data_IF_103151626690
#
_entry.id   IF_103151626690
#
_cell.length_a   1.000
_cell.length_b   1.000
_cell.length_c   1.000
_cell.angle_alpha   90.00
_cell.angle_beta   90.00
_cell.angle_gamma   90.00
#
_symmetry.space_group_name_H-M   'P 1'
#
loop_
_entity.id
_entity.type
_entity.pdbx_description
1 polymer ?
#
# COMPACT_ATOMS: atom_id res chain seq x y z
N UNK A 1 -48.05 44.10 -24.74
CA UNK A 1 -47.60 45.43 -24.54
C UNK A 1 -47.16 45.72 -23.68
N UNK A 2 -46.04 45.64 -23.14
CA UNK A 2 -45.29 46.53 -21.97
C UNK A 2 -44.77 47.98 -21.48
N UNK A 3 -45.50 48.29 -20.33
CA UNK A 3 -45.12 49.47 -19.95
C UNK A 3 -44.42 49.73 -18.74
N UNK A 4 -42.98 50.03 -18.83
CA UNK A 4 -42.00 50.73 -17.21
C UNK A 4 -42.61 51.85 -16.44
N UNK A 5 -42.66 51.83 -15.43
CA UNK A 5 -42.33 52.77 -14.35
C UNK A 5 -41.46 51.99 -12.76
N UNK A 6 -40.74 52.84 -12.50
CA UNK A 6 -39.93 52.76 -11.50
C UNK A 6 -40.21 53.37 -10.02
N UNK A 7 -39.76 52.69 -8.81
CA UNK A 7 -39.72 53.82 -7.80
C UNK A 7 -38.69 52.81 -6.82
N UNK A 8 -38.19 53.44 -5.68
CA UNK A 8 -37.05 52.21 -4.83
C UNK A 8 -37.62 52.97 -3.26
N UNK A 9 -37.97 52.16 -2.57
CA UNK A 9 -37.94 52.13 -1.51
C UNK A 9 -37.22 52.07 -0.54
N UNK A 10 -36.73 53.21 0.20
CA UNK A 10 -36.22 53.20 1.32
C UNK A 10 -36.38 52.27 2.23
N UNK A 11 -36.29 51.30 3.16
CA UNK A 11 -36.47 51.07 4.36
C UNK A 11 -35.77 51.33 5.43
N UNK A 12 -35.79 51.96 6.48
CA UNK A 12 -34.71 52.10 7.64
C UNK A 12 -34.51 51.39 8.39
N UNK A 13 -33.01 51.39 8.38
CA UNK A 13 -32.40 51.09 9.79
C UNK A 13 -33.00 51.08 11.29
N UNK A 14 -33.58 49.83 12.40
CA UNK A 14 -33.77 50.82 13.22
C UNK A 14 -32.68 49.92 13.77
N UNK A 15 -31.88 50.94 14.81
CA UNK A 15 -30.85 50.93 15.97
C UNK A 15 -31.22 49.08 17.12
N UNK A 16 -29.74 48.92 17.17
CA UNK A 16 -29.93 48.12 18.87
C UNK A 16 -30.72 47.26 18.82
N UNK A 17 -30.41 45.82 19.53
CA UNK A 17 -29.71 45.42 20.75
C UNK A 17 -28.95 43.96 20.66
N UNK A 18 -28.01 44.32 21.60
CA UNK A 18 -27.37 42.77 21.69
C UNK A 18 -27.40 41.45 21.36
N UNK A 19 -27.35 41.12 19.79
CA UNK A 19 -26.69 39.78 19.88
C UNK A 19 -25.38 39.19 19.94
N UNK A 20 -25.15 38.54 20.97
CA UNK A 20 -24.07 37.92 21.53
C UNK A 20 -23.74 36.71 19.97
N UNK A 21 -22.52 37.64 18.81
CA UNK A 21 -22.41 36.62 17.71
C UNK A 21 -21.95 35.14 18.19
N UNK A 22 -22.74 34.26 18.47
CA UNK A 22 -22.30 33.05 18.67
C UNK A 22 -21.26 32.36 17.32
N UNK A 23 -20.13 32.91 17.93
CA UNK A 23 -18.73 32.30 16.99
C UNK A 23 -19.20 30.73 16.86
N UNK A 24 -20.17 30.14 16.12
CA UNK A 24 -19.55 29.06 15.73
C UNK A 24 -18.75 28.65 15.60
N UNK A 25 -17.82 28.50 16.26
CA UNK A 25 -16.77 27.81 16.60
C UNK A 25 -16.47 26.31 15.88
N UNK A 26 -17.07 26.36 14.85
CA UNK A 26 -16.99 24.82 13.72
C UNK A 26 -16.18 24.21 14.44
N UNK A 27 -15.98 23.44 14.88
CA UNK A 27 -14.70 22.20 15.34
C UNK A 27 -14.00 22.14 13.62
N UNK A 28 -13.18 22.83 13.35
CA UNK A 28 -12.08 22.05 12.13
C UNK A 28 -11.82 21.09 12.25
N UNK A 29 -12.37 20.08 11.89
CA UNK A 29 -12.34 18.45 11.54
C UNK A 29 -10.86 18.51 10.73
N UNK A 30 -9.71 18.43 11.65
CA UNK A 30 -8.65 18.48 10.94
C UNK A 30 -8.76 16.49 9.71
N UNK A 31 -7.89 16.69 8.44
CA UNK A 31 -8.49 16.01 7.48
C UNK A 31 -7.05 14.71 7.88
N UNK A 32 -8.03 13.75 8.68
CA UNK A 32 -6.63 12.43 9.32
C UNK A 32 -7.13 11.29 8.59
N UNK A 33 -5.85 11.31 7.46
CA UNK A 33 -5.92 10.12 6.77
C UNK A 33 -5.69 8.42 7.17
N UNK A 34 -5.04 8.36 8.45
CA UNK A 34 -4.63 7.05 8.64
C UNK A 34 -6.08 6.79 9.72
N UNK A 35 -6.73 5.59 9.41
CA UNK A 35 -7.69 5.04 10.56
C UNK A 35 -6.74 3.70 11.09
N UNK A 36 -7.08 4.08 12.85
CA UNK A 36 -6.62 3.02 13.40
C UNK A 36 -7.04 1.73 13.21
N UNK A 37 -6.89 1.13 12.22
CA UNK A 37 -7.47 -0.13 12.07
C UNK A 37 -6.12 -1.19 12.84
N UNK A 38 -6.57 -1.41 14.24
CA UNK A 38 -5.11 -2.49 15.02
C UNK A 38 -6.06 -4.17 14.71
N UNK A 39 -7.33 -4.63 14.65
CA UNK A 39 -7.75 -5.71 14.14
C UNK A 39 -6.89 -6.24 12.99
N UNK A 40 -6.59 -5.49 12.06
CA UNK A 40 -6.00 -6.08 10.65
C UNK A 40 -4.65 -6.84 11.26
N UNK A 41 -3.83 -6.04 11.67
CA UNK A 41 -2.30 -6.31 11.61
C UNK A 41 -2.95 -7.26 13.17
N UNK A 42 -3.70 -7.72 14.02
CA UNK A 42 -3.57 -8.61 15.03
C UNK A 42 -4.61 -10.10 13.74
N UNK A 43 -4.91 -9.79 12.93
CA UNK A 43 -5.66 -11.17 12.77
C UNK A 43 -4.73 -11.23 11.68
N UNK A 44 -3.69 -10.69 10.85
CA UNK A 44 -2.81 -10.99 10.14
C UNK A 44 -1.71 -12.18 11.36
N UNK A 45 -1.55 -11.38 12.20
CA UNK A 45 -0.39 -11.87 12.96
C UNK A 45 -0.72 -13.44 13.68
N UNK A 46 -2.09 -13.46 13.97
CA UNK A 46 -2.40 -15.09 13.93
C UNK A 46 -2.68 -15.95 13.11
N UNK A 47 -2.87 -15.53 11.72
CA UNK A 47 -2.81 -16.33 10.77
C UNK A 47 -0.87 -16.72 10.49
N UNK A 48 -0.65 -15.78 10.27
CA UNK A 48 1.00 -15.94 10.43
C UNK A 48 1.92 -17.23 11.53
N UNK A 49 0.90 -17.02 12.75
CA UNK A 49 1.51 -17.95 13.78
C UNK A 49 0.93 -19.40 13.23
N UNK A 50 -0.21 -19.49 12.86
CA UNK A 50 -0.85 -20.62 12.42
C UNK A 50 -0.05 -21.48 11.67
N UNK A 51 0.18 -20.63 10.22
CA UNK A 51 1.21 -20.81 9.39
C UNK A 51 2.75 -21.23 9.91
N UNK A 52 3.01 -20.64 10.72
CA UNK A 52 4.77 -20.78 11.27
C UNK A 52 4.35 -22.00 11.90
N UNK A 53 3.83 -22.44 12.53
CA UNK A 53 3.26 -23.47 13.49
C UNK A 53 3.19 -24.69 12.09
N UNK A 54 2.65 -24.33 11.16
CA UNK A 54 2.25 -25.68 9.86
C UNK A 54 3.73 -25.74 9.52
N UNK A 55 4.35 -24.72 9.01
CA UNK A 55 5.74 -24.72 8.54
C UNK A 55 6.79 -25.38 9.25
N UNK A 56 6.63 -24.98 10.31
CA UNK A 56 7.34 -25.42 12.17
C UNK A 56 7.08 -27.28 12.41
N UNK A 57 6.11 -27.68 12.20
CA UNK A 57 5.57 -28.81 12.26
C UNK A 57 6.01 -30.12 10.70
N UNK A 58 6.33 -29.03 9.96
CA UNK A 58 6.61 -29.54 8.50
C UNK A 58 7.79 -29.90 8.07
N UNK A 59 8.80 -28.95 8.57
CA UNK A 59 10.29 -28.71 8.27
C UNK A 59 11.02 -28.55 9.62
N UNK A 60 10.64 -28.21 10.74
CA UNK A 60 11.40 -27.91 11.66
C UNK A 60 11.85 -28.92 12.82
N UNK A 61 12.93 -28.96 13.46
CA UNK A 61 13.59 -30.30 13.58
C UNK A 61 13.20 -30.50 15.29
N UNK A 62 12.79 -29.23 15.95
CA UNK A 62 12.12 -29.15 17.67
C UNK A 62 11.53 -27.82 17.81
N UNK A 63 10.82 -28.55 18.73
CA UNK A 63 9.85 -27.17 19.23
C UNK A 63 10.87 -25.64 19.12
N UNK A 64 11.73 -25.86 20.30
CA UNK A 64 12.49 -24.61 20.05
C UNK A 64 12.33 -23.72 18.59
N UNK A 65 13.11 -24.12 17.84
CA UNK A 65 12.77 -24.25 16.14
C UNK A 65 11.37 -23.35 15.77
N UNK A 66 10.24 -24.31 16.09
CA UNK A 66 9.11 -23.77 15.90
C UNK A 66 8.50 -22.21 16.21
N UNK A 67 8.87 -22.56 17.82
CA UNK A 67 8.54 -20.66 18.29
C UNK A 67 9.63 -20.26 17.57
N UNK A 68 11.17 -20.08 17.51
CA UNK A 68 11.55 -19.15 16.79
C UNK A 68 11.04 -18.44 15.34
N UNK A 69 10.52 -19.60 14.70
CA UNK A 69 9.89 -19.54 13.50
C UNK A 69 8.74 -18.68 13.26
N UNK A 70 7.95 -18.99 14.06
CA UNK A 70 6.91 -17.98 14.68
C UNK A 70 7.13 -16.43 15.46
N UNK A 71 8.29 -16.64 15.89
CA UNK A 71 8.38 -14.83 16.32
C UNK A 71 8.88 -14.42 15.36
N UNK A 72 9.80 -15.01 14.06
CA UNK A 72 10.74 -14.19 13.38
C UNK A 72 9.20 -14.01 11.67
N UNK A 73 8.63 -14.75 11.86
CA UNK A 73 7.16 -14.73 10.79
C UNK A 73 6.47 -13.71 11.35
N UNK A 74 6.49 -13.49 12.55
CA UNK A 74 5.26 -11.96 12.91
C UNK A 74 5.81 -10.66 13.11
N UNK A 75 7.52 -10.76 13.82
CA UNK A 75 8.45 -9.67 14.05
C UNK A 75 8.70 -9.50 13.42
N UNK A 76 9.44 -10.33 12.45
CA UNK A 76 10.84 -9.75 11.49
C UNK A 76 9.94 -9.62 9.77
N UNK A 77 9.61 -10.40 9.59
CA UNK A 77 8.80 -10.61 8.38
C UNK A 77 7.50 -9.93 8.11
N UNK A 78 6.60 -9.67 8.70
CA UNK A 78 5.54 -9.10 8.76
C UNK A 78 5.50 -7.61 9.53
N UNK A 79 6.00 -7.53 10.66
CA UNK A 79 5.65 -5.97 11.68
C UNK A 79 7.50 -5.65 11.22
N UNK A 80 8.09 -5.90 11.27
CA UNK A 80 9.61 -5.65 11.04
C UNK A 80 9.85 -4.74 9.43
N UNK A 81 9.23 -6.02 8.38
CA UNK A 81 9.46 -5.54 7.14
C UNK A 81 8.05 -4.44 6.90
N UNK A 82 7.26 -4.30 7.12
CA UNK A 82 6.22 -2.98 7.44
C UNK A 82 6.53 -1.87 7.65
N UNK A 83 7.51 -1.64 8.96
CA UNK A 83 7.71 -0.89 9.41
C UNK A 83 9.03 0.17 8.47
N UNK A 84 9.83 -1.06 7.60
CA UNK A 84 10.88 -0.67 7.26
C UNK A 84 9.97 0.30 6.11
N UNK A 85 9.49 -0.69 5.12
CA UNK A 85 8.20 0.03 3.84
C UNK A 85 8.06 0.84 3.91
N UNK A 86 7.24 1.08 5.24
CA UNK A 86 6.53 2.01 5.88
C UNK A 86 6.98 3.66 6.18
N UNK A 87 8.49 3.39 6.54
CA UNK A 87 9.66 4.16 6.86
C UNK A 87 9.98 5.05 5.29
N UNK A 88 10.28 3.72 4.28
CA UNK A 88 10.97 4.64 3.26
C UNK A 88 9.76 5.53 2.51
N UNK A 89 8.54 4.18 2.67
CA UNK A 89 7.34 5.43 2.30
C UNK A 89 7.03 6.75 2.21
N UNK A 90 6.82 6.76 3.82
CA UNK A 90 6.90 8.34 4.44
C UNK A 90 7.66 8.85 3.99
N UNK A 91 8.98 8.96 3.57
CA UNK A 91 9.83 9.81 2.86
C UNK A 91 9.91 10.30 1.69
N UNK A 92 9.71 8.52 0.94
CA UNK A 92 9.84 8.54 -0.56
C UNK A 92 8.78 9.62 -1.07
N UNK A 93 7.23 9.31 -0.67
CA UNK A 93 6.05 9.33 -1.26
C UNK A 93 5.58 10.77 -1.53
N UNK A 94 6.15 11.82 -0.68
CA UNK A 94 5.41 13.28 -0.49
C UNK A 94 6.87 13.67 -1.37
N UNK A 95 7.84 13.44 -1.56
CA UNK A 95 8.87 13.72 -2.44
C UNK A 95 9.01 13.08 -3.63
N UNK A 96 8.65 12.25 -4.22
CA UNK A 96 8.03 11.51 -5.61
C UNK A 96 6.50 12.29 -5.74
N UNK A 97 5.95 12.37 -5.41
CA UNK A 97 4.23 12.25 -6.02
C UNK A 97 3.71 13.58 -5.64
N UNK A 98 4.24 14.50 -4.04
CA UNK A 98 3.75 15.53 -4.05
C UNK A 98 3.67 16.91 -4.72
N UNK A 99 3.40 18.01 -4.84
CA UNK A 99 3.03 18.92 -5.75
C UNK A 99 3.59 18.82 -6.50
N UNK A 100 5.41 19.54 -5.62
CA UNK A 100 6.53 19.75 -5.95
C UNK A 100 7.27 19.00 -6.48
N UNK A 101 6.78 17.69 -6.48
CA UNK A 101 7.65 16.26 -6.69
C UNK A 101 8.04 15.77 -7.59
N UNK A 102 9.09 14.54 -7.80
CA UNK A 102 10.27 14.25 -8.80
C UNK A 102 9.32 14.09 -10.30
N UNK A 103 8.23 13.51 -9.79
CA UNK A 103 6.90 12.54 -10.66
C UNK A 103 6.63 13.89 -11.55
N UNK A 104 6.75 15.20 -10.91
CA UNK A 104 5.67 16.36 -11.76
C UNK A 104 6.87 16.31 -13.12
N UNK A 105 8.05 16.75 -12.91
CA UNK A 105 9.51 17.00 -13.49
C UNK A 105 8.78 15.76 -14.79
N UNK A 106 8.76 13.99 -14.29
CA UNK A 106 8.78 13.24 -15.17
C UNK A 106 7.64 13.21 -15.91
N UNK A 107 6.71 13.61 -16.01
CA UNK A 107 5.30 14.04 -16.61
C UNK A 107 5.08 15.47 -17.47
N UNK A 108 5.99 16.08 -16.95
CA UNK A 108 6.02 17.13 -17.87
C UNK A 108 6.71 17.39 -19.24
N UNK A 109 7.50 15.84 -19.51
CA UNK A 109 7.62 15.57 -20.61
C UNK A 109 6.65 14.81 -22.19
N UNK A 110 5.69 14.49 -21.70
CA UNK A 110 4.63 13.44 -21.97
C UNK A 110 3.59 14.09 -22.29
N UNK A 111 3.70 14.88 -23.37
CA UNK A 111 1.97 16.31 -23.24
C UNK A 111 0.70 15.34 -22.46
N UNK A 112 -0.10 15.58 -21.14
CA UNK A 112 -0.94 15.30 -20.67
C UNK A 112 -2.03 14.40 -21.35
N UNK A 113 -2.15 13.44 -21.10
CA UNK A 113 -3.61 12.42 -21.54
C UNK A 113 -3.69 11.60 -20.09
N UNK A 114 -4.36 12.15 -19.13
CA UNK A 114 -4.72 11.11 -17.60
C UNK A 114 -4.97 11.89 -16.59
N UNK A 115 -6.08 13.50 -16.46
CA UNK A 115 -6.68 13.88 -15.50
C UNK A 115 -7.52 12.87 -14.64
N UNK A 116 -6.99 12.04 -14.11
CA UNK A 116 -7.80 11.05 -13.84
C UNK A 116 -8.10 11.64 -11.97
N UNK A 117 -9.24 12.73 -12.23
CA UNK A 117 -9.88 13.21 -10.74
C UNK A 117 -10.43 12.17 -9.86
N UNK A 118 -9.62 11.80 -8.82
CA UNK A 118 -10.77 11.19 -7.70
C UNK A 118 -11.83 11.94 -7.67
N UNK A 119 -12.83 10.89 -8.25
CA UNK A 119 -14.00 12.03 -7.47
C UNK A 119 -14.58 12.10 -5.97
N UNK A 120 -13.93 12.82 -5.57
CA UNK A 120 -14.13 13.77 -4.09
C UNK A 120 -13.77 14.70 -3.76
N UNK A 121 -13.24 15.81 -5.09
CA UNK A 121 -12.96 17.14 -5.40
C UNK A 121 -14.30 17.83 -5.12
N UNK A 122 -14.99 18.14 -3.83
CA UNK A 122 -16.39 18.95 -3.83
C UNK A 122 -15.70 19.86 -3.11
N UNK A 123 -15.71 21.10 -3.74
CA UNK A 123 -15.64 22.46 -3.43
C UNK A 123 -15.80 23.22 -1.94
N UNK A 124 -14.90 22.60 -1.06
CA UNK A 124 -14.59 23.26 -0.18
C UNK A 124 -12.98 23.33 0.49
N UNK A 125 -12.44 23.15 -0.57
CA UNK A 125 -10.71 22.81 -0.10
C UNK A 125 -10.07 24.30 0.26
N UNK A 126 -10.11 24.67 1.65
CA UNK A 126 -9.49 25.95 2.62
C UNK A 126 -8.13 26.18 1.67
N UNK A 127 -7.49 26.64 0.53
CA UNK A 127 -6.01 27.33 1.04
C UNK A 127 -5.39 27.04 2.11
N UNK A 128 -4.86 26.36 2.62
CA UNK A 128 -3.10 26.71 4.08
C UNK A 128 -3.50 25.56 4.58
N UNK A 129 -4.16 24.38 4.97
CA UNK A 129 -4.05 23.43 5.54
C UNK A 129 -3.26 22.31 4.92
N UNK A 130 -1.76 21.88 4.85
CA UNK A 130 -0.83 21.12 4.02
C UNK A 130 -1.18 19.55 4.56
N UNK A 131 -2.06 19.24 3.82
CA UNK A 131 -2.36 17.50 3.70
C UNK A 131 -0.84 16.73 3.69
N UNK A 132 -0.86 16.42 5.05
CA UNK A 132 0.59 16.27 5.14
C UNK A 132 0.29 14.30 5.47
N UNK A 133 1.64 13.49 4.66
CA UNK A 133 1.55 12.15 4.77
C UNK A 133 1.45 11.71 5.78
N UNK A 134 0.55 10.87 6.98
CA UNK A 134 0.73 10.53 8.41
C UNK A 134 1.38 9.10 8.03
N UNK A 135 1.95 8.59 8.81
CA UNK A 135 3.26 7.40 9.00
C UNK A 135 2.42 6.42 9.26
N UNK A 136 1.05 6.51 10.36
CA UNK A 136 0.03 5.45 10.68
C UNK A 136 -0.33 5.04 9.02
N UNK A 137 -0.32 5.60 8.09
CA UNK A 137 -1.26 5.50 6.94
C UNK A 137 -0.46 4.89 6.10
N UNK A 138 1.21 5.08 5.84
CA UNK A 138 2.29 4.29 4.98
C UNK A 138 2.25 2.58 6.24
N UNK A 139 1.83 2.91 7.29
CA UNK A 139 1.99 1.46 7.95
C UNK A 139 0.50 0.40 7.74
N UNK A 140 -0.42 1.09 7.63
CA UNK A 140 -1.60 0.47 7.19
C UNK A 140 -1.47 0.20 5.97
N UNK A 141 -1.02 0.96 4.80
CA UNK A 141 -1.24 0.29 3.57
C UNK A 141 0.42 -0.53 3.46
N UNK A 142 1.09 -0.60 3.55
CA UNK A 142 2.46 -1.74 4.21
C UNK A 142 1.63 -2.94 4.53
N UNK A 143 0.51 -2.81 6.13
CA UNK A 143 0.27 -4.19 6.73
C UNK A 143 -1.17 -4.21 5.34
N UNK A 144 -1.97 -4.19 4.48
CA UNK A 144 -2.69 -4.48 3.61
C UNK A 144 -2.06 -5.09 2.57
N UNK A 145 -0.77 -4.65 2.02
CA UNK A 145 0.15 -5.02 0.87
C UNK A 145 0.54 -6.32 1.30
N UNK A 146 1.09 -6.49 2.60
CA UNK A 146 1.68 -7.54 2.83
C UNK A 146 0.34 -9.08 2.82
N UNK A 147 -0.74 -9.02 2.88
CA UNK A 147 -0.92 -10.10 3.12
C UNK A 147 -1.83 -11.49 1.37
N UNK A 148 -1.88 -10.11 0.39
CA UNK A 148 -1.61 -10.80 -1.03
C UNK A 148 -0.22 -11.76 -1.24
N UNK A 149 1.09 -11.07 -0.16
CA UNK A 149 1.95 -11.55 -0.28
C UNK A 149 2.32 -12.83 0.74
N UNK A 150 1.63 -12.71 1.49
CA UNK A 150 1.56 -13.56 2.75
C UNK A 150 0.71 -14.67 1.89
N UNK A 151 -0.08 -14.86 1.34
CA UNK A 151 -1.40 -15.77 0.66
C UNK A 151 -0.32 -16.64 -0.21
N UNK A 152 0.86 -16.30 -0.80
CA UNK A 152 1.38 -16.43 -2.41
C UNK A 152 2.73 -17.42 -1.37
N UNK A 153 3.68 -16.77 -0.66
CA UNK A 153 5.05 -16.68 -0.67
C UNK A 153 4.43 -17.94 0.93
N UNK A 154 3.62 -18.22 1.49
CA UNK A 154 3.61 -18.62 3.32
C UNK A 154 2.71 -19.70 3.06
N UNK A 155 1.39 -19.18 2.29
CA UNK A 155 0.42 -20.75 2.33
C UNK A 155 0.30 -21.10 1.05
N UNK A 156 0.48 -20.35 -0.51
CA UNK A 156 0.69 -21.29 -1.69
C UNK A 156 1.83 -21.76 -1.93
N UNK A 157 2.87 -21.28 -1.48
CA UNK A 157 3.93 -21.54 -1.41
C UNK A 157 4.22 -23.17 -0.26
N UNK A 158 3.73 -22.96 0.32
CA UNK A 158 3.75 -24.19 1.21
C UNK A 158 3.38 -25.39 0.38
N UNK A 159 1.67 -25.52 -0.24
CA UNK A 159 1.06 -26.24 -0.58
C UNK A 159 1.81 -26.70 -1.83
N UNK A 160 2.69 -26.29 -2.34
CA UNK A 160 3.42 -26.08 -4.09
C UNK A 160 4.34 -26.89 -3.69
N UNK A 161 4.87 -26.38 -2.52
CA UNK A 161 6.66 -27.31 -2.47
C UNK A 161 7.06 -28.24 -2.73
N UNK A 162 6.32 -29.30 -2.64
CA UNK A 162 6.16 -30.83 -2.99
C UNK A 162 6.23 -31.08 -4.69
N UNK A 163 6.01 -30.18 -5.25
CA UNK A 163 5.81 -30.19 -6.83
C UNK A 163 6.97 -29.24 -6.81
N UNK A 164 6.84 -28.10 -6.45
CA UNK A 164 8.36 -27.41 -7.07
C UNK A 164 9.80 -28.32 -6.60
N UNK A 165 9.92 -28.96 -5.63
CA UNK A 165 11.23 -29.71 -5.14
C UNK A 165 11.32 -30.89 -5.59
N UNK A 166 9.91 -31.52 -6.18
CA UNK A 166 10.74 -33.02 -6.77
C UNK A 166 11.29 -32.81 -8.17
N UNK A 167 11.39 -32.14 -8.84
CA UNK A 167 12.62 -31.92 -10.19
C UNK A 167 12.84 -30.70 -10.35
N UNK A 168 14.24 -30.15 -9.63
CA UNK A 168 15.07 -28.93 -9.86
C UNK A 168 15.45 -28.92 -11.36
N UNK A 169 15.28 -29.55 -12.65
CA UNK A 169 15.99 -29.10 -13.71
C UNK A 169 14.23 -29.14 -14.80
N UNK A 170 12.73 -29.20 -14.47
CA UNK A 170 11.35 -28.88 -15.05
C UNK A 170 11.29 -27.28 -15.34
N UNK A 171 11.24 -27.11 -16.36
CA UNK A 171 10.38 -25.47 -16.87
C UNK A 171 9.52 -25.65 -16.03
N UNK A 172 8.46 -26.07 -15.96
CA UNK A 172 7.28 -26.24 -14.87
C UNK A 172 7.21 -25.65 -13.76
N UNK A 173 8.48 -26.35 -13.07
CA UNK A 173 8.71 -26.40 -11.87
C UNK A 173 9.37 -24.48 -11.64
N UNK A 174 9.97 -24.33 -12.75
CA UNK A 174 10.76 -22.86 -12.30
C UNK A 174 9.65 -21.87 -13.03
N UNK A 175 8.66 -22.09 -13.80
CA UNK A 175 7.44 -21.43 -14.47
C UNK A 175 6.74 -21.18 -13.37
N UNK A 176 6.20 -22.65 -12.40
CA UNK A 176 5.00 -22.26 -11.37
C UNK A 176 5.74 -21.20 -10.36
N UNK A 177 7.04 -21.58 -10.00
CA UNK A 177 8.03 -20.81 -8.70
C UNK A 177 7.94 -19.33 -9.04
N UNK A 178 8.53 -18.93 -10.28
CA UNK A 178 8.72 -17.92 -10.61
C UNK A 178 7.93 -17.20 -10.69
N UNK A 179 6.43 -17.46 -11.40
CA UNK A 179 5.13 -17.00 -11.76
C UNK A 179 4.43 -16.96 -9.86
N UNK A 180 4.84 -17.40 -9.01
CA UNK A 180 4.37 -17.30 -7.29
C UNK A 180 4.98 -15.99 -7.14
N UNK A 181 6.14 -15.74 -7.46
CA UNK A 181 6.75 -14.48 -6.89
C UNK A 181 6.82 -13.44 -7.41
N UNK A 182 6.53 -13.70 -9.14
CA UNK A 182 5.84 -12.64 -9.35
C UNK A 182 4.63 -12.35 -9.24
N UNK A 183 3.45 -13.23 -9.10
CA UNK A 183 2.25 -12.66 -7.99
C UNK A 183 1.98 -12.03 -7.49
N UNK A 184 2.65 -12.58 -5.66
CA UNK A 184 2.64 -11.86 -5.14
C UNK A 184 3.68 -10.76 -5.21
N UNK A 185 4.63 -10.11 -5.89
CA UNK A 185 5.17 -8.83 -5.77
C UNK A 185 3.97 -8.03 -6.53
N UNK A 186 3.51 -8.31 -7.93
CA UNK A 186 2.63 -7.48 -8.40
C UNK A 186 1.55 -6.98 -7.57
N UNK A 187 0.74 -8.18 -6.61
CA UNK A 187 -0.32 -7.72 -5.69
C UNK A 187 0.29 -7.10 -4.92
N UNK A 188 1.37 -7.28 -4.06
CA UNK A 188 2.00 -6.05 -3.19
C UNK A 188 2.06 -4.64 -3.86
N UNK A 189 3.09 -4.32 -4.84
CA UNK A 189 3.14 -3.33 -5.21
C UNK A 189 1.58 -2.64 -6.12
N UNK A 190 0.61 -3.81 -6.36
CA UNK A 190 -0.53 -2.86 -7.00
C UNK A 190 -1.75 -2.45 -5.50
N UNK A 191 -1.58 -3.49 -4.40
CA UNK A 191 -2.04 -2.66 -3.65
C UNK A 191 -1.62 -1.63 -2.45
N UNK A 192 0.08 -1.48 -2.61
CA UNK A 192 0.39 -0.10 -2.36
C UNK A 192 -0.03 1.25 -3.26
N UNK A 193 -0.09 0.41 -4.57
CA UNK A 193 -0.68 1.84 -5.41
C UNK A 193 -2.22 2.24 -5.32
N UNK A 194 -3.16 0.84 -5.12
CA UNK A 194 -4.52 1.59 -4.61
C UNK A 194 -4.39 2.16 -3.04
N UNK A 195 -4.21 2.05 -1.91
CA UNK A 195 -3.36 2.78 -1.34
C UNK A 195 -3.12 4.07 -1.37
N UNK A 196 -2.22 4.86 -2.19
CA UNK A 196 -1.93 5.79 -1.74
C UNK A 196 -2.38 6.44 -3.66
N UNK A 197 -3.00 6.22 -4.20
CA UNK A 197 -4.20 6.57 -4.62
C UNK A 197 -5.16 7.27 -4.29
N UNK A 198 -5.61 6.96 -3.18
CA UNK A 198 -6.67 7.56 -2.11
C UNK A 198 -6.27 8.74 -1.87
N UNK A 199 -5.18 9.34 -1.94
CA UNK A 199 -4.82 10.34 -1.24
C UNK A 199 -4.98 11.65 -2.40
N UNK A 200 -5.95 12.57 -2.23
CA UNK A 200 -6.15 13.52 -3.01
C UNK A 200 -4.88 14.64 -3.41
N UNK A 201 -4.16 14.79 -2.40
CA UNK A 201 -2.58 15.23 -2.85
C UNK A 201 -1.68 14.67 -3.38
N UNK A 202 -1.80 13.96 -3.80
CA UNK A 202 -0.86 13.00 -4.36
C UNK A 202 -1.28 13.17 -6.44
N UNK A 203 -0.03 13.61 -6.88
CA UNK A 203 -0.10 13.43 -8.24
C UNK A 203 0.95 12.12 -8.96
N UNK A 204 0.20 11.85 -10.22
CA UNK A 204 1.23 10.78 -10.81
C UNK A 204 1.19 9.58 -10.07
N UNK A 205 0.75 9.16 -9.51
CA UNK A 205 0.89 7.99 -8.37
C UNK A 205 0.57 6.77 -9.78
N UNK A 206 0.59 6.31 -10.52
CA UNK A 206 0.46 5.53 -11.61
C UNK A 206 1.83 5.36 -12.17
N UNK A 207 3.05 5.90 -11.56
CA UNK A 207 4.49 5.48 -11.60
C UNK A 207 4.60 4.21 -10.43
N UNK A 208 3.96 4.43 -9.46
CA UNK A 208 3.90 3.18 -8.46
C UNK A 208 3.71 1.94 -8.99
N UNK A 209 3.17 1.62 -10.37
CA UNK A 209 3.11 0.53 -11.04
C UNK A 209 4.56 0.18 -11.91
N UNK A 210 4.97 1.20 -11.90
CA UNK A 210 6.49 0.62 -12.64
C UNK A 210 7.00 -0.60 -12.38
N UNK A 211 7.24 -0.78 -11.19
CA UNK A 211 7.72 -2.21 -10.72
C UNK A 211 7.64 -3.18 -11.04
N UNK A 212 6.08 -3.25 -11.30
CA UNK A 212 5.29 -4.20 -11.99
C UNK A 212 6.14 -4.73 -13.44
N UNK A 213 6.40 -4.02 -13.90
CA UNK A 213 7.09 -4.06 -15.30
C UNK A 213 8.31 -4.21 -15.36
N UNK A 214 9.34 -4.08 -14.64
CA UNK A 214 10.81 -4.25 -14.29
C UNK A 214 10.45 -5.98 -13.95
N UNK A 215 9.61 -6.48 -12.98
CA UNK A 215 9.67 -7.42 -12.10
C UNK A 215 8.94 -8.62 -13.12
N UNK A 216 7.82 -8.17 -14.39
CA UNK A 216 7.64 -8.90 -15.12
C UNK A 216 9.10 -9.06 -16.38
N UNK A 217 9.46 -8.22 -16.71
CA UNK A 217 10.87 -8.33 -17.59
C UNK A 217 11.49 -9.20 -16.71
N UNK A 218 11.91 -9.03 -15.41
CA UNK A 218 13.16 -9.85 -14.91
C UNK A 218 12.11 -11.44 -14.83
N UNK A 219 11.10 -11.22 -14.59
CA UNK A 219 10.62 -13.13 -14.74
C UNK A 219 10.55 -13.60 -16.26
N UNK A 220 10.64 -12.87 -17.30
CA UNK A 220 10.72 -13.43 -18.46
C UNK A 220 12.23 -13.80 -18.90
N UNK A 221 13.12 -12.89 -18.38
CA UNK A 221 14.61 -13.22 -18.37
C UNK A 221 15.23 -14.56 -17.67
N UNK A 222 14.61 -14.14 -16.43
CA UNK A 222 14.60 -15.84 -15.55
C UNK A 222 14.12 -16.86 -16.17
N UNK A 223 13.01 -17.12 -16.78
CA UNK A 223 12.39 -18.29 -17.32
C UNK A 223 13.32 -18.69 -18.47
N UNK A 224 13.59 -17.83 -19.26
CA UNK A 224 14.50 -17.84 -20.49
C UNK A 224 16.41 -18.63 -19.92
N UNK A 225 16.58 -17.72 -18.79
CA UNK A 225 17.89 -18.52 -18.23
C UNK A 225 17.82 -19.88 -17.68
N UNK A 226 16.12 -20.61 -17.37
CA UNK A 226 16.25 -21.49 -17.02
C UNK A 226 16.58 -21.05 -14.62
N UNK A 227 16.58 -20.02 -14.71
CA UNK A 227 16.83 -19.54 -13.28
C UNK A 227 15.50 -19.79 -12.36
N UNK A 228 15.14 -20.73 -11.45
CA UNK A 228 14.20 -20.62 -10.32
C UNK A 228 14.42 -20.06 -9.12
N UNK A 229 13.59 -19.46 -8.58
CA UNK A 229 13.83 -18.58 -6.89
C UNK A 229 13.54 -19.79 -6.16
N UNK A 230 13.42 -20.54 -6.36
CA UNK A 230 12.53 -21.56 -5.26
C UNK A 230 13.23 -23.00 -5.71
N UNK A 231 13.90 -22.64 -6.64
CA UNK A 231 14.62 -23.82 -7.31
C UNK A 231 16.29 -24.27 -6.59
N UNK A 232 16.67 -22.86 -5.94
CA UNK A 232 18.42 -23.03 -5.89
C UNK A 232 18.01 -22.43 -3.84
N UNK A 233 17.36 -22.97 -3.46
CA UNK A 233 16.87 -23.24 -1.72
C UNK A 233 16.89 -22.26 -1.36
N UNK A 234 17.62 -20.96 -2.00
CA UNK A 234 17.81 -19.63 -0.70
C UNK A 234 16.52 -18.58 -0.77
N UNK A 235 15.12 -19.35 -1.50
CA UNK A 235 14.28 -18.35 -1.26
C UNK A 235 13.37 -19.31 0.29
N UNK A 236 13.56 -20.65 0.33
CA UNK A 236 12.73 -21.06 2.02
C UNK A 236 13.99 -20.91 2.56
N UNK A 237 15.16 -21.12 2.47
CA UNK A 237 16.19 -20.96 3.16
C UNK A 237 16.29 -19.40 3.93
N UNK A 238 15.85 -18.31 3.45
CA UNK A 238 15.54 -16.97 3.38
C UNK A 238 14.00 -16.87 4.56
N UNK A 239 13.31 -18.10 4.75
CA UNK A 239 12.27 -18.10 5.48
C UNK A 239 12.71 -18.87 7.10
N UNK A 240 13.45 -19.16 6.80
CA UNK A 240 13.91 -19.97 8.28
C UNK A 240 15.15 -19.00 9.04
N UNK A 241 15.75 -18.45 8.65
CA UNK A 241 17.00 -17.37 8.69
C UNK A 241 17.87 -17.77 9.92
N UNK A 242 18.06 -19.22 9.68
CA UNK A 242 19.10 -19.69 10.17
C UNK A 242 18.47 -20.62 11.60
N UNK A 243 17.35 -20.53 11.77
CA UNK A 243 16.17 -21.68 12.22
C UNK A 243 16.45 -23.25 11.83
#
# INVERSE_FOLDING_TARGET
MNPTISVPRQHASPASFGGTTASSRGSKTKNTWHRPDPSFTYLLSFFLLLTALAWGLAYAPAFGSIVRLSLLFIFVHFIGSSLVVSTVAYFAIPRLFGPDGAAASLSGFRGSRGRRRGAAQGLFVQPGEKDQLEFGYCFDVSNRAFFPLYLHLYVVQFLLLPLLTRSPSNFLATFLGNTLYLSALIYYTYITFLGYNALPFLHNTELLLLPILVLSIMWLVSLIAGWGVVMHGHSVEGLFWGV
#
